data_IF_978547767598
#
_entry.id   IF_978547767598
#
_cell.length_a   1.000
_cell.length_b   1.000
_cell.length_c   1.000
_cell.angle_alpha   90.00
_cell.angle_beta   90.00
_cell.angle_gamma   90.00
#
_symmetry.space_group_name_H-M   'P 1'
#
loop_
_entity.id
_entity.type
_entity.pdbx_description
1 polymer ?
#
# COMPACT_ATOMS: atom_id res chain seq x y z
N UNK A 1 -27.18 -38.93 -9.46
CA UNK A 1 -26.12 -38.09 -9.05
C UNK A 1 -26.48 -37.80 -7.61
N UNK A 2 -25.97 -38.14 -6.97
CA UNK A 2 -25.91 -37.66 -5.32
C UNK A 2 -25.20 -36.56 -4.74
N UNK A 3 -25.50 -35.82 -3.93
CA UNK A 3 -25.02 -34.97 -3.56
C UNK A 3 -23.32 -35.05 -3.39
N UNK A 4 -23.01 -36.03 -3.06
CA UNK A 4 -21.60 -36.27 -3.00
C UNK A 4 -20.83 -36.27 -4.07
N UNK A 5 -21.59 -36.76 -5.21
CA UNK A 5 -20.83 -37.23 -6.60
C UNK A 5 -20.04 -35.71 -6.89
N UNK A 6 -21.22 -34.43 -6.83
CA UNK A 6 -21.09 -33.32 -7.13
C UNK A 6 -19.80 -32.44 -5.85
N UNK A 7 -20.07 -32.98 -4.89
CA UNK A 7 -18.81 -32.95 -4.17
C UNK A 7 -17.41 -33.01 -4.28
N UNK A 8 -17.47 -34.73 -5.04
CA UNK A 8 -15.74 -35.31 -5.47
C UNK A 8 -15.62 -34.62 -6.58
N UNK A 9 -16.97 -34.46 -7.45
CA UNK A 9 -16.17 -33.44 -8.88
C UNK A 9 -15.82 -31.78 -8.65
N UNK A 10 -16.49 -31.27 -8.05
CA UNK A 10 -15.92 -29.91 -7.06
C UNK A 10 -14.62 -29.99 -6.90
N UNK A 11 -14.36 -30.71 -5.73
CA UNK A 11 -12.80 -31.13 -5.12
C UNK A 11 -11.83 -31.48 -6.31
N UNK A 12 -12.30 -32.09 -7.64
CA UNK A 12 -11.36 -32.40 -8.66
C UNK A 12 -11.21 -31.17 -9.36
N UNK A 13 -11.80 -30.27 -9.53
CA UNK A 13 -11.69 -29.04 -10.19
C UNK A 13 -11.28 -28.23 -9.74
N UNK A 14 -10.70 -27.82 -7.97
CA UNK A 14 -10.98 -26.85 -6.96
C UNK A 14 -11.95 -25.83 -7.11
N UNK A 15 -13.00 -26.16 -7.39
CA UNK A 15 -14.65 -25.39 -7.23
C UNK A 15 -15.20 -25.56 -5.76
N UNK A 16 -13.74 -24.72 -5.04
CA UNK A 16 -14.44 -24.94 -3.73
C UNK A 16 -15.60 -24.05 -3.10
N UNK A 17 -16.19 -23.35 -3.60
CA UNK A 17 -17.64 -22.28 -3.38
C UNK A 17 -18.67 -23.18 -3.96
N UNK A 18 -18.38 -23.63 -4.68
CA UNK A 18 -19.79 -24.32 -5.67
C UNK A 18 -20.98 -25.35 -5.21
N UNK A 19 -19.98 -26.17 -4.22
CA UNK A 19 -20.15 -26.66 -3.32
C UNK A 19 -21.30 -26.21 -2.13
N UNK A 20 -21.39 -25.86 -1.88
CA UNK A 20 -21.86 -24.87 -0.75
C UNK A 20 -22.91 -23.71 -1.39
N UNK A 21 -22.85 -23.01 -2.32
CA UNK A 21 -23.78 -22.00 -2.47
C UNK A 21 -24.67 -22.34 -4.01
N UNK A 22 -24.50 -23.59 -4.77
CA UNK A 22 -26.02 -24.09 -5.95
C UNK A 22 -26.63 -23.87 -5.27
N UNK A 23 -27.46 -23.84 -4.42
CA UNK A 23 -28.36 -24.07 -3.50
C UNK A 23 -29.42 -22.58 -3.62
N UNK A 24 -28.52 -21.63 -3.83
CA UNK A 24 -29.10 -19.97 -3.72
C UNK A 24 -29.05 -19.58 -4.80
N UNK A 25 -28.91 -20.44 -5.88
CA UNK A 25 -29.19 -19.95 -7.76
C UNK A 25 -30.27 -20.11 -8.18
N UNK A 26 -31.20 -19.42 -8.36
CA UNK A 26 -32.19 -19.73 -9.15
C UNK A 26 -32.01 -20.62 -10.49
N UNK A 27 -32.70 -21.78 -10.73
CA UNK A 27 -32.80 -22.21 -11.65
C UNK A 27 -34.19 -22.04 -13.04
N UNK A 28 -33.66 -20.87 -14.02
CA UNK A 28 -34.26 -21.03 -14.98
C UNK A 28 -34.15 -21.79 -16.27
N UNK A 29 -33.29 -22.08 -16.61
CA UNK A 29 -32.82 -23.08 -17.78
C UNK A 29 -31.22 -23.40 -17.32
N UNK A 30 -30.56 -24.12 -18.31
CA UNK A 30 -29.24 -24.83 -18.39
C UNK A 30 -28.32 -23.81 -18.26
N UNK A 31 -28.31 -22.87 -18.98
CA UNK A 31 -27.43 -21.97 -19.57
C UNK A 31 -27.23 -21.09 -18.82
N UNK A 32 -28.13 -20.11 -18.27
CA UNK A 32 -27.92 -19.89 -17.45
C UNK A 32 -27.76 -20.22 -16.04
N UNK A 33 -27.93 -21.37 -15.38
CA UNK A 33 -27.87 -22.04 -14.18
C UNK A 33 -26.58 -22.66 -14.16
N UNK A 34 -26.15 -23.00 -15.43
CA UNK A 34 -24.41 -23.31 -15.77
C UNK A 34 -23.26 -22.02 -15.24
N UNK A 35 -24.02 -20.96 -15.87
CA UNK A 35 -23.37 -19.61 -16.04
C UNK A 35 -23.08 -18.78 -14.62
N UNK A 36 -23.92 -18.66 -14.08
CA UNK A 36 -24.61 -18.37 -12.58
C UNK A 36 -23.69 -19.09 -11.67
N UNK A 37 -23.62 -20.55 -11.71
CA UNK A 37 -22.76 -21.54 -10.72
C UNK A 37 -21.38 -20.78 -11.13
N UNK A 38 -21.10 -21.12 -11.81
CA UNK A 38 -18.83 -20.74 -12.80
C UNK A 38 -19.34 -18.92 -11.91
N UNK A 39 -20.38 -18.03 -12.29
CA UNK A 39 -19.67 -16.31 -12.05
C UNK A 39 -19.91 -16.49 -10.47
N UNK A 40 -20.35 -17.71 -9.85
CA UNK A 40 -20.79 -17.33 -8.41
C UNK A 40 -19.43 -17.86 -7.92
N UNK A 41 -19.08 -18.94 -8.10
CA UNK A 41 -17.31 -19.30 -7.97
C UNK A 41 -16.02 -18.16 -7.71
N UNK A 42 -16.02 -17.55 -9.07
CA UNK A 42 -15.63 -16.28 -9.66
C UNK A 42 -15.21 -15.52 -8.36
N UNK A 43 -16.69 -14.99 -8.49
CA UNK A 43 -16.97 -14.38 -7.66
C UNK A 43 -16.46 -14.53 -6.00
N UNK A 44 -16.76 -15.29 -5.70
CA UNK A 44 -16.14 -15.71 -4.51
C UNK A 44 -14.62 -16.30 -4.29
N UNK A 45 -13.79 -16.80 -5.09
CA UNK A 45 -12.69 -16.72 -5.05
C UNK A 45 -11.85 -15.17 -5.67
N UNK A 46 -12.72 -14.66 -6.09
CA UNK A 46 -11.94 -12.68 -6.25
C UNK A 46 -12.17 -12.42 -4.44
N UNK A 47 -13.32 -12.21 -4.06
CA UNK A 47 -13.69 -12.08 -2.56
C UNK A 47 -12.66 -12.61 -1.34
N UNK A 48 -12.18 -14.17 -1.96
CA UNK A 48 -11.20 -14.88 -1.02
C UNK A 48 -9.64 -14.06 -0.93
N UNK A 49 -9.84 -13.71 -2.18
CA UNK A 49 -8.46 -13.19 -2.54
C UNK A 49 -7.96 -11.87 -2.09
N UNK A 50 -9.24 -11.09 -1.99
CA UNK A 50 -9.12 -9.85 -1.33
C UNK A 50 -8.99 -9.72 -0.08
N UNK A 51 -10.18 -10.41 0.66
CA UNK A 51 -10.19 -10.90 2.23
C UNK A 51 -8.75 -11.22 2.47
N UNK A 52 -7.83 -12.01 1.51
CA UNK A 52 -6.22 -12.55 2.17
C UNK A 52 -5.30 -11.33 1.86
N UNK A 53 -5.59 -10.48 0.88
CA UNK A 53 -4.85 -9.40 0.67
C UNK A 53 -4.90 -8.63 1.91
N UNK A 54 -6.04 -7.92 2.19
CA UNK A 54 -6.72 -6.93 3.44
C UNK A 54 -5.81 -7.17 4.55
N UNK A 55 -6.29 -8.83 5.06
CA UNK A 55 -5.29 -9.55 6.17
C UNK A 55 -4.44 -9.59 6.32
N UNK A 56 -3.29 -9.51 5.26
CA UNK A 56 -2.04 -9.54 4.95
C UNK A 56 -1.03 -8.20 4.82
N UNK A 57 -2.37 -7.04 4.08
CA UNK A 57 -2.03 -5.74 4.37
C UNK A 57 -1.88 -4.75 6.50
N UNK A 58 -2.22 -5.66 6.99
CA UNK A 58 -2.37 -5.15 8.41
C UNK A 58 -2.96 -3.84 8.83
N UNK A 59 -3.66 -3.57 8.72
CA UNK A 59 -4.59 -2.14 8.83
C UNK A 59 -5.08 -2.18 10.15
N UNK A 60 -4.72 -0.99 10.83
CA UNK A 60 -5.42 -0.96 11.85
C UNK A 60 -6.64 -0.45 12.10
N UNK A 61 -7.48 -0.15 11.17
CA UNK A 61 -9.01 -0.13 10.96
C UNK A 61 -8.74 -0.17 9.46
N UNK A 62 -10.25 -0.42 9.01
CA UNK A 62 -10.88 -0.18 8.44
C UNK A 62 -11.75 0.66 7.73
N UNK A 63 -11.19 1.60 6.65
CA UNK A 63 -11.65 3.35 6.00
C UNK A 63 -12.11 2.70 4.69
N UNK A 64 -12.97 3.13 4.25
CA UNK A 64 -13.42 2.91 2.73
C UNK A 64 -13.12 4.13 1.82
N UNK A 65 -13.09 4.42 0.64
CA UNK A 65 -13.16 5.45 -0.15
C UNK A 65 -14.30 6.63 -0.20
N UNK A 66 -15.66 5.57 -0.11
CA UNK A 66 -16.67 5.87 0.06
C UNK A 66 -17.32 7.03 0.97
N UNK A 67 -16.47 6.57 2.35
CA UNK A 67 -16.41 6.93 3.57
C UNK A 67 -15.36 8.04 3.68
N UNK A 68 -14.78 8.64 2.74
CA UNK A 68 -13.49 9.47 2.88
C UNK A 68 -14.53 10.89 2.49
N UNK A 69 -14.78 11.88 2.81
CA UNK A 69 -15.02 12.97 2.55
C UNK A 69 -13.74 14.28 2.60
N UNK A 70 -13.70 14.75 1.18
CA UNK A 70 -13.18 15.78 0.67
C UNK A 70 -13.72 17.34 1.11
N UNK A 71 -12.53 17.45 2.07
CA UNK A 71 -13.03 18.83 2.80
C UNK A 71 -12.26 19.82 1.85
N UNK A 72 -12.19 21.09 2.16
CA UNK A 72 -11.51 22.10 1.32
C UNK A 72 -10.58 22.73 1.83
N UNK A 73 -10.09 22.11 3.05
CA UNK A 73 -8.70 22.42 3.61
C UNK A 73 -7.52 21.05 2.62
N UNK A 74 -8.42 20.16 2.12
CA UNK A 74 -7.28 19.43 1.27
C UNK A 74 -7.08 19.96 -0.40
N UNK A 75 -5.56 20.22 -0.29
CA UNK A 75 -4.97 20.90 -1.67
C UNK A 75 -3.90 19.91 -2.11
N UNK A 76 -4.72 19.59 -3.30
CA UNK A 76 -3.59 18.85 -4.11
C UNK A 76 -2.79 20.16 -5.42
N UNK A 77 -2.07 19.06 -5.81
CA UNK A 77 -1.43 19.82 -7.14
C UNK A 77 -1.77 19.95 -8.03
N UNK A 78 -1.39 20.77 -8.77
CA UNK A 78 -2.32 21.09 -10.08
C UNK A 78 -1.69 20.52 -10.90
N UNK A 79 -0.64 19.36 -10.90
CA UNK A 79 -0.05 18.29 -11.77
C UNK A 79 -1.43 17.07 -11.93
N UNK A 80 -2.64 17.06 -10.93
CA UNK A 80 -3.20 15.58 -10.18
C UNK A 80 -4.58 16.30 -9.97
N UNK A 81 -5.64 14.73 -10.32
CA UNK A 81 -6.94 14.96 -9.86
C UNK A 81 -7.30 13.83 -8.80
N UNK A 82 -8.21 14.60 -8.15
CA UNK A 82 -9.33 13.53 -6.98
C UNK A 82 -9.45 12.11 -8.00
N UNK A 83 -9.94 11.83 -8.95
CA UNK A 83 -9.81 11.04 -9.67
C UNK A 83 -8.73 10.35 -10.29
N UNK A 84 -7.66 10.62 -10.08
CA UNK A 84 -6.42 10.03 -10.47
C UNK A 84 -5.67 9.25 -8.93
N UNK A 85 -5.78 9.81 -8.17
CA UNK A 85 -5.61 9.07 -6.82
C UNK A 85 -6.61 8.37 -6.56
N UNK A 86 -7.86 7.93 -6.99
CA UNK A 86 -9.01 7.29 -6.97
C UNK A 86 -8.42 5.76 -7.74
N UNK A 87 -8.38 6.11 -8.94
CA UNK A 87 -7.99 5.32 -9.66
C UNK A 87 -6.72 4.81 -9.88
N UNK A 88 -5.71 4.91 -8.66
CA UNK A 88 -4.58 4.68 -8.16
C UNK A 88 -3.53 4.90 -9.30
N UNK A 89 -3.49 5.69 -10.10
CA UNK A 89 -2.90 5.88 -11.54
C UNK A 89 -1.27 5.37 -10.77
N UNK A 90 -1.19 6.23 -9.61
CA UNK A 90 0.09 6.56 -8.92
C UNK A 90 0.96 5.02 -8.79
N UNK A 91 0.33 4.13 -8.26
CA UNK A 91 0.70 2.58 -8.07
C UNK A 91 1.07 2.11 -9.78
N UNK A 92 0.82 2.06 -10.68
CA UNK A 92 1.23 2.05 -11.87
C UNK A 92 2.38 2.55 -12.69
N UNK A 93 2.86 3.98 -12.40
CA UNK A 93 3.88 4.94 -12.11
C UNK A 93 4.80 4.54 -11.14
N UNK A 94 4.68 4.03 -10.25
CA UNK A 94 5.75 3.74 -9.25
C UNK A 94 5.64 5.24 -8.45
N UNK A 95 5.10 5.74 -8.26
CA UNK A 95 4.63 7.14 -7.69
C UNK A 95 4.68 7.06 -6.02
N UNK A 96 5.15 7.83 -5.47
CA UNK A 96 5.07 7.68 -4.16
C UNK A 96 3.64 9.07 -3.99
N UNK A 97 3.16 8.72 -2.57
CA UNK A 97 2.22 10.09 -2.35
C UNK A 97 2.64 10.50 -0.91
N UNK A 98 2.38 11.66 -0.78
CA UNK A 98 2.84 12.15 0.41
C UNK A 98 1.60 13.10 1.19
N UNK A 99 1.51 12.81 1.99
CA UNK A 99 -0.30 12.88 2.62
C UNK A 99 0.35 14.01 3.92
N UNK A 100 0.20 15.37 3.61
CA UNK A 100 0.69 16.00 5.01
C UNK A 100 -0.22 17.18 5.92
N UNK A 101 -0.15 17.73 6.41
CA UNK A 101 -0.98 18.17 7.23
C UNK A 101 -1.25 18.34 8.70
N UNK A 102 -2.09 19.31 9.33
CA UNK A 102 -2.70 18.95 10.67
C UNK A 102 -3.18 17.57 11.26
N UNK A 103 -2.78 17.30 12.51
CA UNK A 103 -3.88 15.67 12.90
C UNK A 103 -5.28 16.04 12.43
N UNK A 104 -5.93 15.27 12.55
CA UNK A 104 -7.44 14.94 11.99
C UNK A 104 -7.90 15.64 10.69
N UNK A 105 -6.99 15.78 10.14
CA UNK A 105 -7.28 16.37 8.71
C UNK A 105 -7.81 15.28 7.27
N UNK A 106 -7.71 13.69 8.12
CA UNK A 106 -7.94 12.44 7.75
C UNK A 106 -6.63 12.22 6.11
N UNK A 107 -5.71 12.30 6.27
CA UNK A 107 -4.44 11.66 5.70
C UNK A 107 -4.58 10.10 6.25
N UNK A 108 -4.51 9.73 7.66
CA UNK A 108 -4.76 8.03 7.64
C UNK A 108 -5.64 7.70 7.01
N UNK A 109 -6.89 8.48 6.53
CA UNK A 109 -8.33 7.33 6.74
C UNK A 109 -7.73 7.55 4.99
N UNK A 110 -7.38 8.47 4.23
CA UNK A 110 -7.32 8.56 3.29
C UNK A 110 -5.97 7.71 2.41
N UNK A 111 -5.23 7.22 3.67
CA UNK A 111 -4.11 6.24 2.71
C UNK A 111 -4.95 4.88 3.20
N UNK A 112 -5.33 4.53 4.18
CA UNK A 112 -6.34 3.25 3.96
C UNK A 112 -6.93 3.22 3.38
N UNK A 113 -7.73 3.60 2.88
CA UNK A 113 -9.11 3.66 1.45
C UNK A 113 -8.31 3.38 0.42
N UNK A 114 -7.01 4.25 0.20
CA UNK A 114 -6.59 3.36 -1.23
C UNK A 114 -5.90 2.26 -0.81
N UNK A 115 -5.13 2.15 0.22
CA UNK A 115 -4.97 0.88 0.39
C UNK A 115 -5.89 -0.45 0.19
N UNK A 116 -7.24 -0.03 0.97
CA UNK A 116 -7.86 -1.30 0.64
C UNK A 116 -8.78 -1.03 -0.78
N UNK A 117 -9.08 0.06 -1.89
CA UNK A 117 -8.94 -0.09 -2.94
C UNK A 117 -8.20 -0.79 -4.10
N UNK A 118 -6.26 -0.46 -3.70
CA UNK A 118 -5.54 -1.69 -3.68
C UNK A 118 -5.55 -2.81 -3.59
N UNK A 119 -5.94 -3.18 -2.82
CA UNK A 119 -6.56 -4.62 -2.55
C UNK A 119 -7.43 -5.07 -3.24
N UNK A 120 -8.56 -4.95 -3.51
CA UNK A 120 -9.82 -4.59 -4.02
C UNK A 120 -9.49 -5.13 -5.76
N UNK A 121 -8.86 -4.26 -6.10
CA UNK A 121 -7.40 -4.57 -7.69
C UNK A 121 -6.33 -5.62 -7.45
N UNK A 122 -6.67 -6.29 -6.93
CA UNK A 122 -5.72 -7.36 -6.22
C UNK A 122 -3.89 -7.20 -6.45
N UNK A 123 -3.70 -5.95 -6.15
CA UNK A 123 -2.23 -5.47 -5.33
C UNK A 123 -2.24 -5.46 -3.77
N UNK A 124 -1.00 -6.40 -3.66
CA UNK A 124 -0.71 -6.51 -2.28
C UNK A 124 -0.15 -5.49 -1.50
N UNK A 125 -0.69 -4.92 -0.59
CA UNK A 125 -0.38 -3.55 0.23
C UNK A 125 0.54 -3.69 2.09
N UNK A 126 0.95 -3.43 2.28
CA UNK A 126 1.44 -3.12 3.70
C UNK A 126 1.01 -2.01 4.37
N UNK A 127 1.01 -1.87 5.36
CA UNK A 127 0.36 -0.34 6.19
C UNK A 127 1.09 -0.75 7.29
N UNK A 128 1.98 0.04 7.66
CA UNK A 128 2.80 0.40 9.02
C UNK A 128 2.83 1.86 9.51
N UNK A 129 2.45 2.57 11.07
CA UNK A 129 3.16 2.94 11.83
C UNK A 129 4.68 2.75 11.54
N UNK A 130 5.11 4.04 11.73
CA UNK A 130 6.53 4.54 11.50
C UNK A 130 6.99 4.28 12.65
N UNK A 131 6.72 4.53 13.36
CA UNK A 131 7.14 4.59 14.85
C UNK A 131 7.39 2.32 15.46
N UNK A 132 5.98 1.91 14.78
CA UNK A 132 6.18 0.71 15.41
C UNK A 132 7.11 -0.21 14.50
N UNK A 133 7.36 -0.12 13.01
CA UNK A 133 8.16 -0.40 12.33
C UNK A 133 9.81 -0.23 12.22
N UNK A 134 9.98 1.33 12.86
CA UNK A 134 11.30 1.04 13.10
C UNK A 134 11.37 0.48 14.43
N UNK A 135 11.05 0.30 15.81
CA UNK A 135 10.61 -0.73 16.60
C UNK A 135 10.97 -1.95 16.34
N UNK A 136 10.32 -2.73 14.99
CA UNK A 136 10.16 -3.63 14.80
C UNK A 136 11.75 -3.91 14.07
N UNK A 137 12.25 -3.33 13.03
CA UNK A 137 13.27 -3.03 12.66
C UNK A 137 14.52 -3.23 13.51
N UNK A 138 15.05 -2.46 14.47
CA UNK A 138 16.16 -2.79 15.75
C UNK A 138 15.82 -3.76 16.22
N UNK A 139 14.73 -4.38 16.91
CA UNK A 139 14.22 -5.83 17.36
C UNK A 139 15.04 -6.40 16.59
N UNK A 140 14.68 -6.72 15.48
CA UNK A 140 14.76 -7.93 14.42
C UNK A 140 16.46 -7.75 14.21
N UNK A 141 17.41 -6.53 13.92
CA UNK A 141 18.20 -6.15 13.62
C UNK A 141 19.06 -6.80 14.66
N UNK A 142 19.01 -6.82 16.02
CA UNK A 142 19.43 -7.36 17.02
C UNK A 142 19.43 -8.95 17.23
N UNK A 143 18.39 -9.76 16.48
CA UNK A 143 18.47 -11.04 16.68
C UNK A 143 18.88 -11.52 15.01
N UNK A 144 19.20 -10.64 14.39
CA UNK A 144 20.12 -11.22 13.22
C UNK A 144 18.88 -11.53 12.02
N UNK A 145 17.90 -11.15 12.28
CA UNK A 145 16.58 -11.85 11.45
C UNK A 145 16.02 -10.55 9.76
N UNK A 146 16.83 -9.30 9.91
CA UNK A 146 16.15 -8.73 9.23
C UNK A 146 15.86 -8.55 8.09
N UNK A 147 16.07 -9.44 7.01
CA UNK A 147 15.71 -10.27 6.15
C UNK A 147 14.57 -10.78 5.75
N UNK A 148 13.96 -10.97 6.76
CA UNK A 148 12.05 -10.97 6.84
C UNK A 148 11.43 -10.24 7.01
N UNK A 149 11.81 -9.27 7.62
CA UNK A 149 10.23 -7.68 7.38
C UNK A 149 11.25 -7.70 6.24
N UNK A 150 12.54 -7.20 5.09
CA UNK A 150 12.54 -6.82 4.15
C UNK A 150 11.96 -7.62 2.80
N UNK A 151 12.26 -8.96 2.95
CA UNK A 151 11.01 -9.87 1.93
C UNK A 151 9.97 -9.68 2.46
N UNK A 152 9.17 -9.40 3.12
CA UNK A 152 7.47 -9.00 3.25
C UNK A 152 7.38 -7.25 3.00
N UNK A 153 7.77 -6.85 2.84
CA UNK A 153 8.08 -5.16 2.16
C UNK A 153 8.19 -5.28 0.91
N UNK A 154 9.20 -6.32 -0.38
CA UNK A 154 9.45 -6.59 -1.17
C UNK A 154 8.38 -7.37 -1.99
N UNK A 155 7.62 -8.00 -1.12
CA UNK A 155 6.42 -8.83 -1.86
C UNK A 155 5.13 -7.47 -2.09
N UNK A 156 5.10 -6.48 -1.72
CA UNK A 156 4.05 -5.41 -1.46
C UNK A 156 4.70 -4.72 -2.76
N UNK A 157 3.35 -4.40 -3.03
CA UNK A 157 2.50 -3.28 -4.66
C UNK A 157 3.33 -1.43 -4.19
N UNK A 158 2.13 -1.87 -2.62
CA UNK A 158 2.35 -0.78 -1.88
C UNK A 158 2.68 -0.73 -0.72
N UNK A 159 3.82 0.10 0.01
CA UNK A 159 3.73 0.55 1.59
C UNK A 159 2.57 1.71 1.68
N UNK A 160 2.58 1.50 2.76
CA UNK A 160 1.94 2.89 3.58
C UNK A 160 2.63 2.87 5.29
N UNK A 161 3.25 4.01 4.89
CA UNK A 161 3.73 4.38 6.38
C UNK A 161 3.47 5.57 6.96
N UNK A 162 2.74 5.42 7.57
CA UNK A 162 1.65 6.45 8.93
C UNK A 162 2.26 6.88 10.04
N UNK A 163 1.77 8.07 10.20
CA UNK A 163 2.22 9.32 11.14
C UNK A 163 3.54 9.44 11.27
N UNK A 164 4.75 9.77 9.77
CA UNK A 164 5.97 9.87 10.35
C UNK A 164 5.85 11.13 10.79
N UNK A 165 7.00 11.23 11.92
CA UNK A 165 7.37 12.65 12.68
C UNK A 165 7.05 12.38 13.82
N UNK A 166 6.03 11.97 14.49
CA UNK A 166 5.17 11.86 15.70
C UNK A 166 6.36 11.79 17.10
N UNK A 167 7.41 10.80 16.28
CA UNK A 167 8.24 10.10 17.75
C UNK A 167 10.00 10.56 16.80
N UNK A 168 10.71 10.83 17.87
CA UNK A 168 12.12 10.98 17.65
C UNK A 168 13.06 9.97 16.96
N UNK A 169 13.28 8.83 16.57
CA UNK A 169 13.90 8.18 16.16
C UNK A 169 15.67 8.43 16.56
N UNK A 170 15.85 7.62 17.29
CA UNK A 170 17.30 6.91 16.96
C UNK A 170 18.12 6.46 15.86
N UNK A 171 19.24 7.08 15.97
CA UNK A 171 19.88 7.42 14.58
C UNK A 171 19.94 5.92 14.12
N UNK A 172 20.33 4.92 14.79
CA UNK A 172 19.90 3.57 13.88
C UNK A 172 18.72 3.15 13.07
N UNK A 173 17.27 3.78 14.02
CA UNK A 173 15.88 3.66 13.72
C UNK A 173 15.91 4.82 12.42
N UNK A 174 16.35 5.61 12.61
CA UNK A 174 16.62 6.88 11.29
C UNK A 174 16.99 6.23 9.39
N UNK A 175 17.95 5.44 10.01
CA UNK A 175 19.09 4.83 9.10
C UNK A 175 18.07 3.41 8.56
N UNK A 176 17.88 2.47 9.45
CA UNK A 176 16.92 1.37 9.26
C UNK A 176 15.63 1.91 8.22
N UNK A 177 15.37 3.04 8.50
CA UNK A 177 13.75 3.42 7.79
C UNK A 177 14.34 3.74 6.64
N UNK A 178 15.07 4.87 5.82
CA UNK A 178 15.82 5.21 5.38
C UNK A 178 16.13 4.13 4.32
N UNK A 179 16.73 3.08 4.44
CA UNK A 179 16.95 1.53 4.18
C UNK A 179 16.06 0.94 3.16
N UNK A 180 14.76 1.18 4.19
CA UNK A 180 13.60 0.74 3.58
C UNK A 180 12.72 1.24 2.36
N UNK A 181 12.74 2.90 2.80
CA UNK A 181 12.29 3.90 1.26
C UNK A 181 13.26 3.53 0.27
N UNK A 182 14.19 3.20 0.69
CA UNK A 182 15.12 3.50 -0.68
C UNK A 182 15.49 2.32 -1.41
N UNK A 183 14.85 1.03 -0.62
CA UNK A 183 14.85 0.26 -1.56
C UNK A 183 13.13 -0.16 -2.30
N UNK A 184 12.48 0.59 -1.86
CA UNK A 184 11.34 0.86 -2.73
C UNK A 184 11.28 1.52 -3.68
N UNK A 185 12.50 2.37 -3.68
CA UNK A 185 12.53 3.58 -4.65
C UNK A 185 12.11 3.06 -6.22
N UNK A 186 11.67 3.18 -7.26
CA UNK A 186 11.47 3.43 -8.35
C UNK A 186 11.00 1.61 -8.70
N UNK A 187 10.88 0.77 -7.69
CA UNK A 187 10.25 -0.66 -7.67
C UNK A 187 8.46 -0.82 -7.12
N UNK A 188 8.19 -0.11 -6.41
CA UNK A 188 7.22 0.40 -5.30
C UNK A 188 6.52 1.73 -5.00
N UNK A 189 5.45 1.70 -4.91
CA UNK A 189 5.20 3.16 -4.44
C UNK A 189 4.85 3.37 -3.16
N UNK A 190 4.74 4.01 -2.49
CA UNK A 190 4.65 4.28 -1.19
C UNK A 190 4.13 5.66 -1.00
N UNK A 191 2.87 5.35 0.04
CA UNK A 191 2.03 6.36 0.69
C UNK A 191 2.76 6.55 2.24
N UNK A 192 2.73 8.02 2.41
CA UNK A 192 3.71 8.74 3.60
C UNK A 192 2.32 9.00 4.38
N UNK A 193 2.11 9.50 5.60
CA UNK A 193 1.31 10.64 6.40
C UNK A 193 2.42 10.91 7.13
N UNK A 194 2.38 12.26 7.55
CA UNK A 194 2.57 12.77 8.65
C UNK A 194 2.25 14.56 8.76
N UNK A 195 2.19 14.82 9.77
CA UNK A 195 1.96 16.47 10.41
C UNK A 195 3.35 17.06 10.70
N UNK A 196 4.69 17.18 9.89
CA UNK A 196 5.53 18.18 9.76
C UNK A 196 5.24 18.29 8.09
N UNK A 197 5.85 19.40 8.36
CA UNK A 197 6.12 19.79 6.74
C UNK A 197 7.58 19.11 6.17
N UNK A 198 7.59 19.42 5.11
CA UNK A 198 8.55 18.46 4.52
C UNK A 198 10.07 19.26 4.83
N UNK A 199 10.34 20.31 4.95
CA UNK A 199 11.26 21.27 5.42
C UNK A 199 11.78 20.29 7.10
N UNK A 200 10.97 19.68 8.18
CA UNK A 200 11.19 19.62 9.06
C UNK A 200 12.02 17.93 9.28
N UNK A 201 11.64 17.07 8.32
CA UNK A 201 12.15 16.06 8.19
C UNK A 201 13.39 15.96 8.75
N UNK A 202 14.05 16.68 8.50
CA UNK A 202 15.49 16.85 9.11
C UNK A 202 15.82 16.48 10.59
N UNK A 203 14.35 16.97 11.10
CA UNK A 203 14.74 16.50 12.76
C UNK A 203 14.56 14.91 13.23
N UNK A 204 13.80 14.02 11.80
CA UNK A 204 13.12 12.86 11.49
C UNK A 204 14.40 11.73 11.28
N UNK A 205 15.21 12.22 10.68
CA UNK A 205 15.83 11.83 9.52
C UNK A 205 18.05 11.99 9.55
N UNK A 206 17.92 13.07 10.50
CA UNK A 206 19.02 14.03 10.38
C UNK A 206 19.48 14.75 9.09
N UNK A 207 20.90 15.07 9.04
CA UNK A 207 21.16 14.85 7.97
C UNK A 207 21.33 14.05 6.43
N UNK A 208 20.41 12.95 6.75
CA UNK A 208 20.25 11.78 5.95
C UNK A 208 19.47 12.66 4.70
N UNK A 209 20.08 12.21 3.63
CA UNK A 209 19.57 12.77 2.14
C UNK A 209 17.96 12.60 1.66
N UNK A 210 17.12 11.75 2.86
CA UNK A 210 15.76 11.24 2.02
C UNK A 210 15.36 12.87 1.91
N UNK A 211 15.73 14.51 2.37
CA UNK A 211 14.90 14.86 1.32
C UNK A 211 15.19 15.35 0.16
N UNK A 212 16.40 14.40 -0.90
CA UNK A 212 16.47 14.46 -1.95
C UNK A 212 15.37 13.45 -2.59
N UNK A 213 15.48 12.23 -2.06
CA UNK A 213 14.96 11.25 -2.69
C UNK A 213 13.23 11.32 -2.30
N UNK A 214 12.46 12.25 -1.73
CA UNK A 214 11.35 12.45 -1.45
C UNK A 214 10.84 14.01 -2.41
N UNK A 215 12.45 14.65 -2.81
CA UNK A 215 11.37 16.31 -3.53
C UNK A 215 12.10 15.74 -4.83
N UNK A 216 13.21 15.28 -5.40
CA UNK A 216 13.36 15.30 -6.54
C UNK A 216 14.28 16.36 -7.23
N UNK A 217 14.63 17.20 -6.00
CA UNK A 217 15.69 18.43 -6.71
C UNK A 217 16.48 18.19 -7.78
N UNK A 218 16.44 18.84 -8.91
CA UNK A 218 17.52 18.94 -9.75
C UNK A 218 18.54 19.89 -9.16
N UNK A 219 19.48 19.20 -8.97
CA UNK A 219 20.87 19.69 -9.08
C UNK A 219 22.44 19.96 -7.87
N UNK A 220 22.04 18.84 -6.58
CA UNK A 220 23.11 18.20 -5.74
C UNK A 220 23.58 17.27 -5.60
N UNK A 221 24.65 16.78 -5.51
CA UNK A 221 25.58 15.35 -6.02
C UNK A 221 25.27 14.50 -4.25
N UNK A 222 24.57 13.60 -4.51
CA UNK A 222 24.09 13.05 -3.95
C UNK A 222 25.40 12.02 -2.69
N UNK A 223 26.08 12.19 -1.70
CA UNK A 223 27.03 12.01 -0.93
C UNK A 223 27.63 10.20 -1.00
N UNK A 224 26.32 9.15 -1.67
CA UNK A 224 26.76 8.00 -1.10
C UNK A 224 26.88 7.47 -2.54
N UNK A 225 28.60 7.09 -2.72
CA UNK A 225 29.05 6.71 -4.32
C UNK A 225 28.04 5.76 -4.62
N UNK A 226 27.49 6.29 -5.63
CA UNK A 226 26.80 5.40 -6.44
C UNK A 226 27.71 4.34 -7.66
N UNK A 227 27.98 3.25 -7.22
CA UNK A 227 28.26 2.06 -8.00
C UNK A 227 27.64 1.74 -9.20
N UNK A 228 27.33 2.55 -10.52
CA UNK A 228 27.20 2.22 -11.55
C UNK A 228 26.15 3.55 -12.04
N UNK A 229 26.78 4.66 -12.79
CA UNK A 229 26.56 5.50 -13.37
C UNK A 229 25.22 5.51 -14.08
N UNK A 230 24.22 6.06 -13.82
CA UNK A 230 23.16 6.79 -15.15
C UNK A 230 22.33 7.80 -13.95
N UNK A 231 22.65 9.10 -14.48
CA UNK A 231 21.89 10.36 -13.95
C UNK A 231 20.45 10.04 -13.86
N UNK A 232 20.24 10.40 -12.67
CA UNK A 232 18.96 10.54 -11.93
C UNK A 232 17.75 11.26 -12.88
N UNK A 233 16.65 10.94 -13.29
CA UNK A 233 15.76 11.70 -13.94
C UNK A 233 14.60 12.52 -12.65
N UNK A 234 14.82 13.76 -12.58
CA UNK A 234 14.18 14.36 -11.82
C UNK A 234 12.38 14.80 -11.73
N UNK A 235 11.64 13.63 -12.25
CA UNK A 235 10.31 13.49 -12.71
C UNK A 235 9.63 12.83 -11.99
N UNK A 236 9.77 12.26 -10.66
CA UNK A 236 8.93 10.91 -10.46
C UNK A 236 8.74 10.88 -8.72
N UNK A 237 8.89 12.23 -8.19
CA UNK A 237 8.34 12.60 -6.71
C UNK A 237 6.87 13.73 -7.18
N UNK A 238 6.41 13.09 -7.44
CA UNK A 238 4.38 13.83 -7.55
C UNK A 238 3.84 13.79 -6.54
N UNK A 239 2.66 14.83 -6.07
CA UNK A 239 1.79 14.47 -4.72
C UNK A 239 2.47 15.09 -3.42
N UNK A 240 2.46 16.77 -3.69
CA UNK A 240 2.06 17.26 -2.29
C UNK A 240 0.38 17.05 -2.18
N UNK A 241 0.10 16.64 -0.90
CA UNK A 241 -1.15 17.07 -0.50
C UNK A 241 -0.76 18.00 0.80
N UNK A 242 -0.90 19.49 0.74
CA UNK A 242 -0.77 19.75 1.42
C UNK A 242 -2.54 20.33 2.39
N UNK A 243 -2.96 19.68 3.58
CA UNK A 243 -3.99 20.21 3.73
C UNK A 243 -3.69 22.12 4.94
#
# INVERSE_FOLDING_TARGET
MSVRDLKEVCKTLHLAYIAERYEEIVFENKEQFLYDVLLTEVSSRQSAKVSRLIKKAKFRELKWLKDYEWNGQIHLPATTTKEEIYDLRFLHGKQNLLLLGSPGTGKTHLATALGLKACEEGFEVRFFRVADLVGQLEEVLKEGTLQRVKRQIDKCDLLILDELGYVPFQKQGSELLFHIIADCYEHKSVIVTSNLEFGQWNRVFGDNPLNFCFSGSLGTPCPYHCIHRRKLPAEKCSFFCET
#
